data_IF_244997258193
#
_entry.id   IF_244997258193
#
_cell.length_a   1.000
_cell.length_b   1.000
_cell.length_c   1.000
_cell.angle_alpha   90.00
_cell.angle_beta   90.00
_cell.angle_gamma   90.00
#
_symmetry.space_group_name_H-M   'P 1'
#
loop_
_entity.id
_entity.type
_entity.pdbx_description
1 polymer ?
#
# COMPACT_ATOMS: atom_id res chain seq x y z
N UNK A 1 -16.19 0.83 -25.87
CA UNK A 1 -16.72 1.33 -24.47
C UNK A 1 -15.69 0.98 -23.11
N UNK A 2 -14.54 2.23 -23.08
CA UNK A 2 -13.59 1.76 -21.77
C UNK A 2 -14.11 1.45 -20.39
N UNK A 3 -14.10 0.41 -20.45
CA UNK A 3 -14.34 0.16 -18.50
C UNK A 3 -13.13 1.23 -17.96
N UNK A 4 -13.85 2.31 -17.51
CA UNK A 4 -12.80 2.99 -16.29
C UNK A 4 -12.07 2.04 -15.24
N UNK A 5 -11.01 2.41 -14.94
CA UNK A 5 -10.31 1.68 -14.18
C UNK A 5 -10.87 1.50 -12.82
N UNK A 6 -11.51 0.62 -12.40
CA UNK A 6 -11.67 0.48 -10.37
C UNK A 6 -10.34 0.69 -10.08
N UNK A 7 -10.53 2.07 -9.15
CA UNK A 7 -9.76 2.35 -8.04
C UNK A 7 -10.31 1.89 -6.65
N UNK A 8 -9.80 0.61 -6.34
CA UNK A 8 -10.45 0.38 -4.90
C UNK A 8 -8.99 0.56 -3.69
N UNK A 9 -9.83 1.56 -2.68
CA UNK A 9 -8.41 1.72 -1.73
C UNK A 9 -9.00 0.44 -1.26
N UNK A 10 -8.32 -0.34 -0.25
CA UNK A 10 -8.59 -1.63 0.29
C UNK A 10 -7.03 -1.11 1.61
N UNK A 11 -7.23 -1.92 2.91
CA UNK A 11 -6.09 -1.96 3.81
C UNK A 11 -5.21 -2.62 3.27
N UNK A 12 -3.58 -3.08 3.32
CA UNK A 12 -2.44 -3.62 3.12
C UNK A 12 -3.09 -5.13 3.18
N UNK A 13 -3.48 -5.47 4.40
CA UNK A 13 -4.16 -6.29 4.89
C UNK A 13 -4.94 -7.45 3.55
N UNK A 14 -5.72 -6.81 3.06
CA UNK A 14 -6.43 -7.52 1.92
C UNK A 14 -6.03 -7.98 0.28
N UNK A 15 -4.52 -6.93 0.40
CA UNK A 15 -4.00 -7.95 -0.84
C UNK A 15 -3.43 -9.55 -0.66
N UNK A 16 -3.35 -10.09 -1.57
CA UNK A 16 -3.25 -11.47 -1.60
C UNK A 16 -1.80 -11.02 -2.59
N UNK A 17 -0.73 -12.24 -2.49
CA UNK A 17 0.79 -12.36 -2.77
C UNK A 17 0.55 -11.95 -3.93
N UNK A 18 1.43 -11.73 -4.56
CA UNK A 18 1.88 -11.09 -6.24
C UNK A 18 1.09 -9.71 -6.63
N UNK A 19 -0.21 -9.33 -5.95
CA UNK A 19 -0.99 -8.17 -5.97
C UNK A 19 -0.12 -6.79 -5.94
N UNK A 20 -0.64 -6.12 -6.51
CA UNK A 20 0.43 -4.36 -7.16
C UNK A 20 -0.65 -3.54 -6.63
N UNK A 21 -0.39 -2.63 -5.64
CA UNK A 21 -0.90 -1.27 -5.47
C UNK A 21 -0.31 0.16 -5.14
N UNK A 22 -0.68 1.12 -5.37
CA UNK A 22 -0.39 2.33 -5.06
C UNK A 22 -0.42 2.69 -3.53
N UNK A 23 0.46 2.73 -3.05
CA UNK A 23 0.24 3.41 -1.56
C UNK A 23 -0.31 4.63 -1.25
N UNK A 24 -1.99 4.95 -0.96
CA UNK A 24 -2.74 5.58 -1.16
C UNK A 24 -2.18 6.93 0.22
N UNK A 25 -2.79 6.41 1.58
CA UNK A 25 -2.29 6.76 2.75
C UNK A 25 -2.12 5.43 4.16
N UNK A 26 -1.37 6.02 4.47
CA UNK A 26 -0.30 5.98 5.84
C UNK A 26 -1.79 6.15 7.10
N UNK A 27 -2.45 5.67 7.82
CA UNK A 27 -3.53 5.63 8.72
C UNK A 27 -3.04 5.55 10.74
N UNK A 28 -1.00 5.57 10.62
CA UNK A 28 -0.52 5.93 11.62
C UNK A 28 -0.53 6.98 12.14
N UNK A 29 -1.38 7.35 13.54
CA UNK A 29 -0.71 8.38 14.06
C UNK A 29 0.96 8.29 14.98
N UNK A 30 0.96 7.39 15.22
CA UNK A 30 2.47 7.26 15.61
C UNK A 30 3.70 7.45 14.20
N UNK A 31 4.31 9.01 14.82
CA UNK A 31 5.32 9.43 13.70
C UNK A 31 6.57 8.61 13.74
N UNK A 32 6.84 7.56 14.52
CA UNK A 32 8.15 6.85 14.78
C UNK A 32 8.02 5.76 13.38
N UNK A 33 6.48 5.14 13.34
CA UNK A 33 6.34 3.99 12.33
C UNK A 33 6.45 4.88 11.25
N UNK A 34 5.77 6.32 10.65
CA UNK A 34 5.64 7.00 9.73
C UNK A 34 7.18 7.00 9.17
N UNK A 35 7.93 7.32 9.91
CA UNK A 35 9.56 8.06 9.69
C UNK A 35 9.92 6.45 9.06
N UNK A 36 9.98 5.46 9.78
CA UNK A 36 10.49 4.35 9.22
C UNK A 36 10.05 3.26 8.14
N UNK A 37 8.64 4.07 7.86
CA UNK A 37 7.81 3.38 6.55
C UNK A 37 8.37 4.14 5.30
N UNK A 38 8.47 5.85 5.17
CA UNK A 38 9.43 6.73 4.45
C UNK A 38 10.76 6.47 4.31
N UNK A 39 11.64 5.67 5.55
CA UNK A 39 13.09 5.31 5.42
C UNK A 39 12.96 4.46 4.66
N UNK A 40 11.96 2.91 4.65
CA UNK A 40 11.65 1.87 3.56
C UNK A 40 11.22 2.14 2.50
N UNK A 41 10.91 3.55 1.90
CA UNK A 41 10.74 4.02 0.46
C UNK A 41 8.81 3.69 0.56
N UNK A 42 8.74 3.15 1.71
CA UNK A 42 6.72 3.21 1.48
C UNK A 42 5.73 4.71 2.15
N UNK A 43 5.93 5.76 0.46
CA UNK A 43 4.88 6.67 0.59
C UNK A 43 4.53 6.81 0.11
N UNK A 44 3.06 7.43 0.34
CA UNK A 44 2.03 7.46 -0.51
C UNK A 44 2.61 8.42 -2.16
N UNK A 45 1.93 7.61 -2.78
CA UNK A 45 2.63 7.59 -4.34
C UNK A 45 3.14 6.60 -4.76
N UNK A 46 3.78 5.70 -3.64
CA UNK A 46 4.90 4.14 -4.38
C UNK A 46 4.05 3.58 -4.89
N UNK A 47 4.50 2.90 -5.46
CA UNK A 47 4.25 1.05 -5.97
C UNK A 47 4.98 0.18 -5.50
N UNK A 48 3.97 -1.11 -4.81
CA UNK A 48 4.27 -1.93 -3.93
C UNK A 48 3.74 -2.92 -4.65
N UNK A 49 4.84 -4.08 -4.03
CA UNK A 49 3.98 -5.04 -4.45
C UNK A 49 4.15 -5.96 -3.39
N UNK A 50 3.29 -6.90 -3.26
CA UNK A 50 3.12 -7.73 -1.88
C UNK A 50 3.60 -9.02 -2.41
N UNK A 51 5.23 -9.25 -1.90
CA UNK A 51 5.70 -10.41 -2.18
C UNK A 51 5.73 -11.69 -1.16
N UNK A 52 4.89 -11.54 0.15
CA UNK A 52 4.60 -12.61 1.15
C UNK A 52 3.96 -12.11 1.95
N UNK A 53 2.93 -12.80 2.46
CA UNK A 53 2.28 -12.65 3.79
C UNK A 53 2.17 -13.34 4.80
N UNK A 54 2.60 -13.26 5.89
CA UNK A 54 2.87 -13.58 7.62
C UNK A 54 1.70 -14.11 7.84
N UNK A 55 0.97 -15.07 8.67
CA UNK A 55 0.16 -15.00 9.39
C UNK A 55 0.05 -13.75 10.46
#
# INVERSE_FOLDING_TARGET
MFSPFSIAGCSLKLLRTGERGIVTFCKSQDKTIFKKLISKGVTPGSSITLEQKFP
#
